data_IF_660388465194
#
_entry.id   IF_660388465194
#
_cell.length_a   1.000
_cell.length_b   1.000
_cell.length_c   1.000
_cell.angle_alpha   90.00
_cell.angle_beta   90.00
_cell.angle_gamma   90.00
#
_symmetry.space_group_name_H-M   'P 1'
#
loop_
_entity.id
_entity.type
_entity.pdbx_description
1 polymer ?
#
# COMPACT_ATOMS: atom_id res chain seq x y z
N UNK A 1 -30.51 26.21 -7.15
CA UNK A 1 -29.75 26.20 -6.58
C UNK A 1 -29.41 25.54 -5.97
N UNK A 2 -28.49 24.28 -5.85
CA UNK A 2 -28.44 22.71 -5.34
C UNK A 2 -27.62 21.61 -5.54
N UNK A 3 -26.17 22.48 -5.74
CA UNK A 3 -25.16 21.66 -6.25
C UNK A 3 -23.93 22.08 -5.20
N UNK A 4 -24.37 22.84 -4.18
CA UNK A 4 -23.47 23.17 -3.08
C UNK A 4 -23.24 22.08 -1.87
N UNK A 5 -24.36 21.52 -1.47
CA UNK A 5 -24.26 20.52 -0.15
C UNK A 5 -24.18 18.60 -0.45
N UNK A 6 -23.90 18.42 -1.43
CA UNK A 6 -23.01 17.50 -1.73
C UNK A 6 -21.83 17.64 -1.32
N UNK A 7 -20.84 18.38 -1.92
CA UNK A 7 -19.33 18.73 -1.76
C UNK A 7 -18.89 18.55 -0.10
N UNK A 8 -19.99 19.32 0.55
CA UNK A 8 -19.36 19.58 1.95
C UNK A 8 -19.45 17.98 2.89
N UNK A 9 -20.78 17.06 2.30
CA UNK A 9 -20.70 15.93 2.66
C UNK A 9 -19.29 14.91 2.95
N UNK A 10 -19.25 15.15 1.71
CA UNK A 10 -17.75 14.24 1.24
C UNK A 10 -16.20 14.61 2.13
N UNK A 11 -16.40 15.64 2.19
CA UNK A 11 -15.13 16.33 3.01
C UNK A 11 -15.46 16.10 4.47
N UNK A 12 -16.14 15.82 4.76
CA UNK A 12 -16.28 15.42 6.31
C UNK A 12 -15.68 13.71 6.82
N UNK A 13 -16.44 12.46 5.83
CA UNK A 13 -16.04 11.34 5.68
C UNK A 13 -14.27 11.37 5.62
N UNK A 14 -14.08 12.24 4.72
CA UNK A 14 -12.22 11.70 4.75
C UNK A 14 -11.23 12.39 6.10
N UNK A 15 -11.88 13.08 6.84
CA UNK A 15 -11.04 13.33 8.23
C UNK A 15 -10.57 12.65 9.05
N UNK A 16 -11.66 11.89 9.45
CA UNK A 16 -10.94 10.55 10.14
C UNK A 16 -10.04 9.37 9.68
N UNK A 17 -10.38 9.12 8.62
CA UNK A 17 -8.95 8.22 7.95
C UNK A 17 -7.60 8.69 8.23
N UNK A 18 -7.88 10.06 7.39
CA UNK A 18 -6.61 11.01 6.92
C UNK A 18 -5.64 11.30 8.60
N UNK A 19 -6.48 10.84 9.27
CA UNK A 19 -6.25 11.07 10.96
C UNK A 19 -5.49 10.28 11.54
N UNK A 20 -6.00 8.91 11.29
CA UNK A 20 -5.83 7.49 11.63
C UNK A 20 -4.28 7.33 10.52
N UNK A 21 -4.22 7.42 9.53
CA UNK A 21 -2.82 7.18 8.70
C UNK A 21 -1.44 8.59 9.18
N UNK A 22 -1.87 9.24 9.44
CA UNK A 22 -0.80 10.48 10.65
C UNK A 22 -0.57 9.56 11.89
N UNK A 23 -1.32 9.20 12.00
CA UNK A 23 -1.29 8.91 13.95
C UNK A 23 -0.31 7.30 13.31
N UNK A 24 -0.70 7.02 12.21
CA UNK A 24 0.13 5.58 12.28
C UNK A 24 1.51 5.94 11.79
N UNK A 25 1.69 6.67 11.05
CA UNK A 25 3.07 7.11 10.43
C UNK A 25 3.86 7.73 11.85
N UNK A 26 3.60 8.98 12.05
CA UNK A 26 4.12 9.61 13.29
C UNK A 26 4.51 7.87 14.56
N UNK A 27 3.38 6.76 14.90
CA UNK A 27 3.69 6.30 15.60
C UNK A 27 5.02 4.76 15.00
N UNK A 28 4.76 4.69 13.57
CA UNK A 28 5.95 3.76 12.85
C UNK A 28 7.12 4.97 12.95
N UNK A 29 7.65 5.61 12.94
CA UNK A 29 8.91 6.94 13.15
C UNK A 29 9.18 6.83 14.17
N UNK A 30 8.12 6.89 15.40
CA UNK A 30 8.81 6.47 16.98
C UNK A 30 9.00 5.28 17.17
N UNK A 31 9.26 4.25 16.13
CA UNK A 31 9.54 3.26 16.03
C UNK A 31 11.24 2.70 15.14
N UNK A 32 11.24 3.69 14.58
CA UNK A 32 12.74 3.51 13.96
C UNK A 32 12.32 3.08 12.92
N UNK A 33 11.34 4.02 12.03
CA UNK A 33 11.19 3.54 10.09
C UNK A 33 11.85 4.60 9.05
N UNK A 34 12.49 5.34 10.11
CA UNK A 34 13.57 6.45 9.34
C UNK A 34 14.57 5.53 9.65
N UNK A 35 15.33 4.40 10.55
CA UNK A 35 15.83 3.77 10.53
C UNK A 35 16.33 2.41 9.86
N UNK A 36 15.22 1.87 9.33
CA UNK A 36 15.11 0.42 8.75
C UNK A 36 16.74 0.14 8.21
N UNK A 37 17.17 -0.30 8.49
CA UNK A 37 18.50 -1.05 8.07
C UNK A 37 18.33 -1.97 7.00
N UNK A 38 19.52 -1.64 5.97
CA UNK A 38 19.47 -2.69 5.10
C UNK A 38 19.17 -4.22 5.59
N UNK A 39 18.36 -4.96 5.01
CA UNK A 39 18.32 -6.29 6.07
C UNK A 39 19.54 -7.24 5.69
N UNK A 40 19.81 -7.43 7.12
CA UNK A 40 21.38 -7.88 7.55
C UNK A 40 21.58 -9.41 6.36
N UNK A 41 20.51 -10.13 5.38
CA UNK A 41 20.19 -10.68 5.03
C UNK A 41 20.57 -11.04 3.19
N UNK A 42 20.20 -9.19 2.58
CA UNK A 42 20.15 -8.90 1.57
C UNK A 42 21.98 -8.23 1.27
N UNK A 43 22.47 -8.67 0.70
CA UNK A 43 23.74 -8.12 0.29
C UNK A 43 24.13 -6.78 0.14
N UNK A 44 24.62 -5.79 1.23
CA UNK A 44 25.16 -4.59 0.97
C UNK A 44 26.24 -4.66 -0.56
N UNK A 45 25.56 -3.16 -0.59
CA UNK A 45 25.86 -2.42 -1.80
C UNK A 45 25.69 -3.48 -3.22
N UNK A 46 24.87 -3.57 -4.02
CA UNK A 46 24.58 -3.96 -5.55
C UNK A 46 23.29 -4.70 -5.15
N UNK A 47 22.09 -4.77 -4.55
CA UNK A 47 20.70 -5.21 -4.61
C UNK A 47 20.36 -4.35 -5.64
N UNK A 48 19.80 -4.99 -6.23
CA UNK A 48 18.58 -4.26 -7.33
C UNK A 48 17.41 -3.97 -6.41
N UNK A 49 17.16 -2.44 -7.01
CA UNK A 49 16.04 -1.62 -5.95
C UNK A 49 14.42 -2.17 -6.25
N UNK A 50 13.58 -2.65 -5.17
CA UNK A 50 12.50 -3.06 -5.68
C UNK A 50 11.82 -2.71 -6.84
N UNK A 51 10.55 -3.35 -7.63
CA UNK A 51 9.86 -2.54 -8.20
C UNK A 51 9.48 -1.35 -7.95
N UNK A 52 8.94 -1.71 -6.75
CA UNK A 52 8.06 -0.20 -5.96
C UNK A 52 9.07 0.70 -6.27
N UNK A 53 10.50 0.86 -6.13
CA UNK A 53 11.74 2.18 -5.99
C UNK A 53 11.80 2.54 -7.66
N UNK A 54 12.06 1.41 -8.58
CA UNK A 54 12.36 1.70 -9.58
C UNK A 54 10.89 2.30 -10.31
N UNK A 55 9.70 2.04 -10.11
CA UNK A 55 9.05 2.67 -10.70
C UNK A 55 8.56 4.14 -10.13
N UNK A 56 9.30 4.82 -8.87
CA UNK A 56 9.04 5.86 -8.54
C UNK A 56 10.00 6.49 -8.96
N UNK A 57 11.35 5.99 -9.10
CA UNK A 57 12.54 6.39 -9.86
C UNK A 57 12.48 7.05 -11.11
N UNK A 58 11.66 6.15 -12.14
CA UNK A 58 11.26 6.10 -13.47
C UNK A 58 9.98 7.70 -13.52
N UNK A 59 9.37 7.85 -12.46
CA UNK A 59 8.55 8.88 -12.30
C UNK A 59 9.21 10.19 -12.08
N UNK A 60 10.36 10.37 -11.32
CA UNK A 60 10.67 11.11 -11.06
C UNK A 60 11.72 12.15 -11.72
N UNK A 61 12.26 10.50 -13.10
CA UNK A 61 13.33 11.25 -14.22
C UNK A 61 12.36 11.06 -15.08
N UNK A 62 11.27 11.35 -15.06
CA UNK A 62 10.34 10.94 -16.41
C UNK A 62 10.52 12.01 -17.77
N UNK A 63 11.25 13.00 -17.64
CA UNK A 63 11.69 13.98 -18.52
C UNK A 63 12.98 13.62 -19.09
N UNK A 64 13.76 12.69 -18.52
CA UNK A 64 15.05 11.90 -19.09
C UNK A 64 14.70 11.07 -19.71
N UNK A 65 14.17 10.07 -19.73
CA UNK A 65 13.68 8.75 -20.13
C UNK A 65 13.20 8.78 -21.80
N UNK A 66 13.96 8.08 -22.82
CA UNK A 66 12.92 7.52 -23.44
C UNK A 66 11.93 6.77 -23.96
N UNK A 67 11.11 6.70 -25.03
CA UNK A 67 10.10 6.13 -25.33
C UNK A 67 10.48 4.77 -24.60
N UNK A 68 11.30 4.01 -25.30
CA UNK A 68 11.75 2.28 -24.61
C UNK A 68 11.78 2.04 -23.30
N UNK A 69 12.53 3.46 -22.52
CA UNK A 69 13.11 3.21 -20.99
C UNK A 69 11.92 3.50 -20.20
N UNK A 70 10.74 4.40 -21.06
CA UNK A 70 9.16 4.33 -20.11
C UNK A 70 8.36 3.13 -20.57
N UNK A 71 8.46 2.64 -21.67
CA UNK A 71 7.90 1.35 -22.02
C UNK A 71 8.00 0.21 -20.97
N UNK A 72 9.51 0.39 -20.82
CA UNK A 72 10.25 -0.77 -19.35
C UNK A 72 10.16 -0.42 -18.21
N UNK A 73 9.62 0.81 -17.58
CA UNK A 73 9.23 1.09 -16.43
C UNK A 73 8.07 0.78 -16.52
N UNK A 74 6.82 0.82 -17.61
CA UNK A 74 5.48 0.64 -17.35
C UNK A 74 5.37 -1.10 -17.26
N UNK A 75 5.91 -1.80 -17.84
CA UNK A 75 6.23 -3.29 -17.84
C UNK A 75 6.58 -3.64 -16.07
N UNK A 76 7.81 -2.77 -15.65
CA UNK A 76 7.42 -3.09 -13.56
C UNK A 76 6.25 -2.80 -13.06
N UNK A 77 5.20 -1.93 -13.52
CA UNK A 77 4.04 -2.11 -12.21
C UNK A 77 3.50 -3.28 -11.98
N UNK A 78 3.07 -4.78 -12.96
CA UNK A 78 2.58 -5.79 -12.24
C UNK A 78 3.57 -6.40 -11.17
N UNK A 79 5.10 -5.73 -11.37
CA UNK A 79 5.63 -6.94 -10.15
C UNK A 79 5.90 -5.46 -9.06
N UNK A 80 5.60 -4.36 -9.15
CA UNK A 80 5.80 -3.22 -8.42
C UNK A 80 4.09 -3.87 -7.37
N UNK A 81 3.16 -4.14 -7.77
CA UNK A 81 1.68 -4.40 -7.27
C UNK A 81 2.08 -5.17 -7.10
N UNK A 82 2.77 -6.86 -7.19
CA UNK A 82 2.84 -7.38 -6.25
C UNK A 82 3.20 -7.50 -4.90
N UNK A 83 4.44 -6.86 -5.02
CA UNK A 83 5.24 -6.01 -4.07
C UNK A 83 4.46 -5.69 -2.67
N UNK A 84 4.03 -4.63 -2.95
CA UNK A 84 2.78 -3.99 -2.27
C UNK A 84 1.83 -5.03 -1.59
N UNK A 85 0.86 -5.97 -2.96
CA UNK A 85 0.81 -7.11 -2.66
C UNK A 85 0.92 -7.50 -1.38
N UNK A 86 1.59 -8.37 -1.51
CA UNK A 86 2.87 -9.32 -0.43
C UNK A 86 2.93 -8.66 0.80
N UNK A 87 2.94 -7.86 0.82
CA UNK A 87 3.22 -6.57 2.20
C UNK A 87 2.03 -6.66 3.03
N UNK A 88 0.89 -6.24 2.16
CA UNK A 88 -0.55 -6.60 2.25
C UNK A 88 -1.03 -7.43 2.75
N UNK A 89 -1.21 -8.86 2.22
CA UNK A 89 -1.25 -9.90 2.80
C UNK A 89 -0.66 -10.27 4.06
N UNK A 90 1.02 -9.84 4.43
CA UNK A 90 1.58 -10.19 5.71
C UNK A 90 1.29 -9.49 6.49
N UNK A 91 1.01 -8.40 6.35
CA UNK A 91 0.27 -7.24 7.07
C UNK A 91 -0.76 -8.00 7.95
N UNK A 92 -2.02 -8.19 6.95
CA UNK A 92 -3.27 -9.13 7.18
C UNK A 92 -2.98 -10.10 8.35
N UNK A 93 -2.44 -10.95 7.62
CA UNK A 93 -2.12 -12.21 8.37
C UNK A 93 -1.32 -12.26 10.08
N UNK A 94 -0.67 -11.10 10.18
CA UNK A 94 -0.11 -10.41 11.70
C UNK A 94 -1.13 -10.10 12.33
N UNK A 95 -2.32 -9.47 11.48
CA UNK A 95 -3.27 -8.41 12.67
C UNK A 95 -4.07 -9.56 12.44
N UNK A 96 -4.17 -10.56 12.25
CA UNK A 96 -5.28 -11.62 12.15
C UNK A 96 -4.75 -12.57 13.18
N UNK A 97 -3.54 -13.12 13.05
CA UNK A 97 -3.38 -13.94 14.36
C UNK A 97 -3.00 -13.14 15.68
N UNK A 98 -2.82 -11.32 15.67
CA UNK A 98 -2.88 -10.74 17.26
C UNK A 98 -4.22 -10.54 17.19
N UNK A 99 -5.02 -11.28 16.52
CA UNK A 99 -6.78 -11.28 17.43
C UNK A 99 -7.77 -9.72 16.51
N UNK A 100 -6.91 -9.54 15.63
CA UNK A 100 -7.96 -8.24 15.15
C UNK A 100 -9.16 -8.80 14.60
N UNK A 101 -10.51 -8.49 14.56
CA UNK A 101 -11.58 -8.48 14.41
C UNK A 101 -11.68 -7.64 13.10
N UNK A 102 -12.40 -8.45 11.88
CA UNK A 102 -12.98 -8.09 10.87
C UNK A 102 -13.42 -6.74 10.64
N UNK A 103 -14.36 -6.11 11.87
CA UNK A 103 -14.53 -5.07 11.97
C UNK A 103 -13.59 -3.91 11.97
N UNK A 104 -12.66 -4.33 12.76
CA UNK A 104 -11.18 -3.44 13.14
C UNK A 104 -10.65 -3.57 12.44
N UNK A 105 -10.25 -4.41 11.41
CA UNK A 105 -9.70 -4.17 10.05
C UNK A 105 -10.11 -3.82 9.14
N UNK A 106 -11.53 -3.39 8.70
CA UNK A 106 -12.53 -2.87 8.16
C UNK A 106 -12.19 -1.42 8.12
N UNK A 107 -12.52 -1.14 9.17
CA UNK A 107 -12.16 0.43 9.99
C UNK A 107 -11.12 1.10 9.43
N UNK A 108 -9.87 0.25 10.18
CA UNK A 108 -8.72 0.33 9.92
C UNK A 108 -8.34 0.73 8.32
N UNK A 109 -8.89 0.03 6.88
CA UNK A 109 -8.37 0.23 6.07
C UNK A 109 -9.49 1.13 4.94
N UNK A 110 -10.72 1.84 5.56
CA UNK A 110 -11.23 3.01 5.44
C UNK A 110 -12.81 1.66 4.52
N UNK A 111 -12.60 0.25 4.78
CA UNK A 111 -14.24 -0.51 4.46
C UNK A 111 -14.98 0.25 5.07
N UNK A 112 -16.18 -0.02 4.12
CA UNK A 112 -17.84 0.38 4.98
C UNK A 112 -18.51 -0.30 5.92
N UNK A 113 -17.58 -1.85 5.76
CA UNK A 113 -18.16 -2.90 6.48
C UNK A 113 -17.04 -4.45 6.54
N UNK A 114 -17.24 -4.54 7.64
CA UNK A 114 -16.37 -5.92 7.60
C UNK A 114 -16.47 -6.90 6.22
N UNK A 115 -17.76 -7.04 5.70
CA UNK A 115 -18.39 -8.34 4.68
C UNK A 115 -17.33 -7.36 3.39
N UNK A 116 -17.38 -6.33 3.23
CA UNK A 116 -16.22 -5.74 2.73
C UNK A 116 -14.85 -5.93 2.43
N UNK A 117 -14.55 -5.88 3.51
CA UNK A 117 -13.08 -6.12 3.78
C UNK A 117 -13.28 -7.93 3.94
N UNK A 118 -13.75 -8.58 4.31
CA UNK A 118 -13.53 -9.51 4.05
C UNK A 118 -13.46 -10.64 2.54
N UNK A 119 -14.28 -9.63 1.71
CA UNK A 119 -14.75 -10.19 0.19
C UNK A 119 -13.52 -9.97 -0.86
N UNK A 120 -12.87 -8.54 -0.01
CA UNK A 120 -11.34 -7.87 -0.58
C UNK A 120 -10.19 -8.64 -0.27
N UNK A 121 -10.20 -8.99 0.58
CA UNK A 121 -9.15 -10.01 1.46
C UNK A 121 -9.27 -11.65 0.27
N UNK A 122 -10.17 -12.06 0.80
CA UNK A 122 -10.42 -13.60 -0.22
C UNK A 122 -9.95 -13.28 -1.73
N UNK A 123 -10.30 -12.15 -2.30
CA UNK A 123 -10.52 -11.47 -3.72
C UNK A 123 -8.36 -11.76 -3.86
N UNK A 124 -7.75 -11.11 -2.34
CA UNK A 124 -6.59 -10.97 -2.71
C UNK A 124 -5.91 -11.93 -2.79
N UNK A 125 -6.09 -12.61 -1.65
CA UNK A 125 -4.97 -14.36 -1.35
C UNK A 125 -5.94 -15.11 -2.51
N UNK A 126 -6.67 -15.17 -3.80
CA UNK A 126 -7.51 -16.14 -4.49
C UNK A 126 -5.95 -15.41 -6.24
N UNK A 127 -6.19 -13.96 -5.55
CA UNK A 127 -4.86 -13.88 -6.64
C UNK A 127 -3.82 -14.19 -6.72
N UNK A 128 -3.09 -14.13 -5.51
CA UNK A 128 -1.78 -15.24 -4.89
C UNK A 128 -1.34 -15.97 -5.30
N UNK A 129 -2.31 -17.16 -5.19
CA UNK A 129 -2.27 -18.37 -5.05
C UNK A 129 -2.65 -18.80 -6.63
N UNK A 130 -3.11 -17.93 -7.81
CA UNK A 130 -2.99 -17.85 -8.72
C UNK A 130 -1.56 -17.66 -9.51
N UNK A 131 -0.60 -16.89 -8.87
CA UNK A 131 0.22 -16.15 -9.38
C UNK A 131 1.79 -17.56 -8.67
N UNK A 132 1.61 -18.39 -7.87
CA UNK A 132 2.25 -19.38 -7.18
C UNK A 132 2.70 -20.54 -8.11
#
# INVERSE_FOLDING_TARGET
>A
MERKHDVDRANGADHPHARRERDAQVRLLDKGADQIAPRPWQPEAGATPSAVDLTQYALWRASELTQDELLGALSLLPSARAEVENVEVALLFVARSEGLTWAQIAEAMGFRSPQACQQYVNRLSARQDGRA
#
